data_IF_445323384788
#
_entry.id   IF_445323384788
#
_cell.length_a   1.000
_cell.length_b   1.000
_cell.length_c   1.000
_cell.angle_alpha   90.00
_cell.angle_beta   90.00
_cell.angle_gamma   90.00
#
_symmetry.space_group_name_H-M   'P 1'
#
loop_
_entity.id
_entity.type
_entity.pdbx_description
1 polymer ?
#
# COMPACT_ATOMS: atom_id res chain seq x y z
N UNK A 1 -63.38 47.15 -27.20
CA UNK A 1 -63.75 46.28 -26.14
C UNK A 1 -62.98 45.29 -25.68
N UNK A 2 -62.13 45.07 -24.81
CA UNK A 2 -61.89 44.83 -23.98
C UNK A 2 -62.63 42.98 -23.79
N UNK A 3 -62.14 42.07 -23.44
CA UNK A 3 -62.27 41.39 -22.10
C UNK A 3 -61.01 40.71 -21.69
N UNK A 4 -60.07 40.49 -20.67
CA UNK A 4 -59.39 39.82 -19.85
C UNK A 4 -59.91 38.21 -19.00
N UNK A 5 -58.65 37.48 -19.31
CA UNK A 5 -58.86 36.17 -17.87
C UNK A 5 -59.44 34.92 -18.33
N UNK A 6 -58.16 34.12 -19.05
CA UNK A 6 -57.98 32.98 -18.00
C UNK A 6 -56.68 32.34 -18.50
N UNK A 7 -55.32 32.31 -17.72
CA UNK A 7 -54.97 31.59 -16.91
C UNK A 7 -55.33 30.13 -16.81
N UNK A 8 -54.20 28.93 -16.74
CA UNK A 8 -53.00 28.93 -15.86
C UNK A 8 -51.77 28.13 -16.23
N UNK A 9 -50.83 28.60 -15.86
CA UNK A 9 -49.66 27.62 -15.13
C UNK A 9 -48.91 26.78 -16.06
N UNK A 10 -47.43 27.07 -16.42
CA UNK A 10 -46.41 25.93 -16.62
C UNK A 10 -45.11 26.75 -16.57
N UNK A 11 -44.99 27.62 -15.64
CA UNK A 11 -43.47 27.95 -15.65
C UNK A 11 -43.53 28.02 -13.84
N UNK A 12 -43.36 26.71 -13.18
CA UNK A 12 -42.72 26.56 -12.36
C UNK A 12 -41.34 25.81 -11.81
N UNK A 13 -40.62 26.58 -11.26
CA UNK A 13 -39.43 26.48 -10.35
C UNK A 13 -38.65 24.93 -11.10
N UNK A 14 -37.58 25.75 -11.19
CA UNK A 14 -36.29 24.88 -11.99
C UNK A 14 -35.13 25.67 -10.75
N UNK A 15 -35.53 26.83 -10.32
CA UNK A 15 -35.23 27.86 -9.23
C UNK A 15 -35.04 27.59 -7.78
N UNK A 16 -36.68 27.28 -7.39
CA UNK A 16 -36.62 26.46 -5.89
C UNK A 16 -36.28 25.26 -5.76
N UNK A 17 -36.26 24.21 -6.63
CA UNK A 17 -35.48 22.83 -6.12
C UNK A 17 -34.21 22.79 -6.06
N UNK A 18 -33.63 24.06 -6.73
CA UNK A 18 -32.26 23.67 -6.96
C UNK A 18 -31.60 24.52 -5.28
N UNK A 19 -32.48 25.72 -4.81
CA UNK A 19 -32.32 26.08 -4.24
C UNK A 19 -32.57 25.47 -2.47
N UNK A 20 -33.84 24.54 -2.69
CA UNK A 20 -34.14 23.81 -1.75
C UNK A 20 -32.91 22.93 -1.36
N UNK A 21 -32.61 22.39 -2.49
CA UNK A 21 -31.13 21.36 -2.08
C UNK A 21 -29.88 21.86 -1.25
N UNK A 22 -29.62 22.99 -2.09
CA UNK A 22 -28.52 24.13 -1.07
C UNK A 22 -28.88 24.36 -0.62
N UNK A 23 -30.13 24.69 0.45
CA UNK A 23 -30.32 25.18 1.64
C UNK A 23 -30.59 24.04 2.42
N UNK A 24 -31.07 22.60 2.26
CA UNK A 24 -30.99 21.17 2.66
C UNK A 24 -30.08 20.74 3.00
N UNK A 25 -29.37 20.68 1.94
CA UNK A 25 -27.40 20.32 2.16
C UNK A 25 -26.84 20.96 3.36
N UNK A 26 -26.81 22.86 3.39
CA UNK A 26 -26.44 23.96 4.38
C UNK A 26 -27.27 23.16 5.18
N UNK A 27 -28.32 23.16 6.17
CA UNK A 27 -28.46 22.63 7.23
C UNK A 27 -27.59 21.32 7.15
N UNK A 28 -28.17 20.22 6.50
CA UNK A 28 -27.15 18.94 7.00
C UNK A 28 -25.60 19.01 7.29
N UNK A 29 -24.67 19.77 6.95
CA UNK A 29 -23.59 20.84 7.01
C UNK A 29 -24.29 21.43 8.40
N UNK A 30 -25.00 22.06 8.71
CA UNK A 30 -24.61 23.07 9.87
C UNK A 30 -25.33 22.38 11.36
N UNK A 31 -26.25 20.97 11.23
CA UNK A 31 -26.30 19.72 12.33
C UNK A 31 -25.21 19.18 12.23
N UNK A 32 -24.71 18.44 11.27
CA UNK A 32 -23.30 18.03 11.60
C UNK A 32 -21.99 18.56 12.00
N UNK A 33 -22.12 19.86 11.80
CA UNK A 33 -20.73 20.71 12.66
C UNK A 33 -21.13 21.26 13.84
N UNK A 34 -22.88 21.18 13.96
CA UNK A 34 -23.10 21.25 15.75
C UNK A 34 -23.40 20.32 16.55
N UNK A 35 -23.51 18.88 15.76
CA UNK A 35 -23.00 17.85 16.70
C UNK A 35 -21.63 17.60 17.13
N UNK A 36 -20.70 17.87 16.00
CA UNK A 36 -19.20 17.97 16.14
C UNK A 36 -18.90 18.83 17.21
N UNK A 37 -19.24 19.98 17.39
CA UNK A 37 -18.81 20.63 18.20
C UNK A 37 -19.68 20.46 19.67
N UNK A 38 -20.79 20.00 19.53
CA UNK A 38 -21.21 19.36 21.06
C UNK A 38 -20.13 17.97 21.57
N UNK A 39 -19.84 17.12 20.54
CA UNK A 39 -19.31 16.06 20.81
C UNK A 39 -17.89 16.55 21.75
N UNK A 40 -16.88 17.65 21.00
CA UNK A 40 -15.91 18.21 21.05
C UNK A 40 -16.06 18.82 22.48
N UNK A 41 -17.24 19.91 23.16
CA UNK A 41 -17.68 20.50 24.18
C UNK A 41 -17.73 19.05 25.21
N UNK A 42 -18.42 18.31 24.95
CA UNK A 42 -18.70 17.15 26.38
C UNK A 42 -17.41 16.02 26.33
N UNK A 43 -15.92 16.34 25.51
CA UNK A 43 -15.06 15.48 25.83
C UNK A 43 -14.00 16.46 26.46
N UNK A 44 -14.53 17.76 26.68
CA UNK A 44 -13.67 19.14 27.09
C UNK A 44 -14.04 19.38 28.75
N UNK A 45 -15.16 18.71 28.57
CA UNK A 45 -15.56 18.64 30.13
C UNK A 45 -15.34 17.13 30.77
N UNK A 46 -15.48 16.20 29.95
CA UNK A 46 -15.17 14.46 30.68
C UNK A 46 -12.97 14.68 31.56
N UNK A 47 -13.09 13.95 32.73
CA UNK A 47 -11.91 13.84 33.28
C UNK A 47 -10.93 13.25 32.83
N UNK A 48 -9.72 13.66 33.33
CA UNK A 48 -8.57 12.05 32.45
C UNK A 48 -9.20 10.74 32.64
N UNK A 49 -9.70 10.39 33.38
CA UNK A 49 -10.06 9.09 34.06
C UNK A 49 -11.06 8.73 32.64
N UNK A 50 -12.14 9.57 32.60
CA UNK A 50 -12.92 9.20 31.77
C UNK A 50 -12.92 9.30 30.53
N UNK A 51 -11.82 10.15 29.97
CA UNK A 51 -11.58 10.05 28.41
C UNK A 51 -10.58 8.95 28.57
N UNK A 52 -9.69 8.31 29.54
CA UNK A 52 -8.69 7.15 29.09
C UNK A 52 -9.86 5.84 29.57
N UNK A 53 -10.89 6.01 29.83
CA UNK A 53 -12.18 4.66 30.09
C UNK A 53 -12.84 4.87 28.57
N UNK A 54 -13.19 5.85 28.01
CA UNK A 54 -13.67 5.99 26.71
C UNK A 54 -12.73 5.01 25.44
N UNK A 55 -11.49 5.52 25.60
CA UNK A 55 -10.33 5.51 24.72
C UNK A 55 -9.74 3.72 25.19
N UNK A 56 -10.44 3.13 26.10
CA UNK A 56 -9.94 1.98 26.52
C UNK A 56 -11.23 0.98 25.88
N UNK A 57 -12.73 1.66 26.11
CA UNK A 57 -13.61 0.71 25.66
C UNK A 57 -13.54 0.93 24.14
N UNK A 58 -13.40 2.39 23.43
CA UNK A 58 -13.26 1.97 22.20
C UNK A 58 -12.23 1.23 21.59
N UNK A 59 -11.05 1.36 21.69
CA UNK A 59 -9.98 0.67 21.29
C UNK A 59 -9.86 -0.57 21.71
N UNK A 60 -11.07 -1.67 22.63
CA UNK A 60 -11.05 -2.73 22.81
C UNK A 60 -12.52 -3.38 21.76
N UNK A 61 -13.20 -2.47 20.93
CA UNK A 61 -14.10 -2.50 20.44
C UNK A 61 -14.07 -1.89 18.91
N UNK A 62 -13.05 -1.33 18.37
CA UNK A 62 -12.77 -0.93 17.19
C UNK A 62 -11.16 -1.02 16.91
N UNK A 63 -10.84 -1.86 15.96
CA UNK A 63 -9.44 -2.24 15.54
C UNK A 63 -8.23 -0.52 15.40
N UNK A 64 -9.08 0.34 14.60
CA UNK A 64 -8.49 1.04 13.61
C UNK A 64 -8.00 2.63 15.03
N UNK A 65 -8.73 2.39 16.25
CA UNK A 65 -8.89 3.45 17.11
C UNK A 65 -7.93 2.92 17.80
N UNK A 66 -7.95 1.51 18.62
CA UNK A 66 -6.51 0.42 19.06
C UNK A 66 -4.88 1.08 17.81
N UNK A 67 -5.17 1.07 17.05
CA UNK A 67 -3.87 1.08 16.32
C UNK A 67 -3.44 2.75 16.71
N UNK A 68 -4.50 3.64 16.54
CA UNK A 68 -4.23 4.74 16.52
C UNK A 68 -3.16 5.14 17.66
N UNK A 69 -4.32 4.75 18.55
CA UNK A 69 -3.91 5.08 19.67
C UNK A 69 -2.32 4.44 20.17
N UNK A 70 -2.28 3.33 19.84
CA UNK A 70 -0.80 2.85 19.95
C UNK A 70 0.04 3.40 19.18
N UNK A 71 -0.20 3.87 18.24
CA UNK A 71 1.11 4.58 17.55
C UNK A 71 1.28 6.01 17.88
N UNK A 72 0.46 6.61 19.07
CA UNK A 72 0.25 7.83 19.03
C UNK A 72 1.49 7.53 20.58
N UNK A 73 1.23 6.41 21.36
CA UNK A 73 1.37 6.11 22.49
C UNK A 73 2.90 5.94 22.33
N UNK A 74 3.36 4.97 21.41
CA UNK A 74 4.73 4.61 20.76
C UNK A 74 5.63 6.12 20.43
N UNK A 75 5.17 6.97 19.84
CA UNK A 75 5.62 8.22 19.71
C UNK A 75 6.24 9.07 20.83
N UNK A 76 5.56 8.77 21.83
CA UNK A 76 5.68 9.38 23.31
C UNK A 76 6.53 9.10 24.02
N UNK A 77 6.41 7.47 24.22
CA UNK A 77 7.56 6.52 24.54
C UNK A 77 8.67 6.68 24.69
N UNK A 78 9.75 6.39 25.54
CA UNK A 78 11.30 6.23 25.28
C UNK A 78 11.35 4.87 24.87
N UNK A 79 12.41 4.88 24.08
CA UNK A 79 12.83 3.46 23.22
C UNK A 79 13.53 2.15 24.16
N UNK A 80 13.85 2.90 25.41
CA UNK A 80 13.73 1.23 26.31
C UNK A 80 12.38 0.62 26.20
N UNK A 81 11.13 1.43 27.44
CA UNK A 81 9.83 0.86 27.16
C UNK A 81 9.39 0.43 26.30
N UNK A 82 9.65 1.08 24.89
CA UNK A 82 9.44 0.93 24.21
C UNK A 82 9.69 -0.85 23.72
N UNK A 83 11.03 -0.79 23.74
CA UNK A 83 11.63 -2.51 23.37
C UNK A 83 11.42 -3.21 24.16
N UNK A 84 10.78 -2.63 25.36
CA UNK A 84 10.59 -3.69 26.61
C UNK A 84 9.47 -4.35 26.29
N UNK A 85 8.31 -3.29 25.96
CA UNK A 85 6.82 -3.98 25.42
C UNK A 85 6.86 -4.89 23.83
N UNK A 86 7.70 -4.70 23.05
CA UNK A 86 7.96 -5.44 21.87
C UNK A 86 8.20 -6.83 22.23
N UNK A 87 9.34 -6.65 23.34
CA UNK A 87 9.74 -8.18 24.06
C UNK A 87 8.42 -9.00 24.19
N UNK A 88 7.56 -8.09 24.95
CA UNK A 88 6.92 -9.20 25.67
C UNK A 88 5.37 -9.60 24.31
N UNK A 89 5.90 -8.91 23.53
CA UNK A 89 4.88 -9.43 21.98
C UNK A 89 5.06 -10.94 21.73
N UNK A 90 4.66 -11.65 21.28
CA UNK A 90 4.39 -12.79 21.00
C UNK A 90 4.93 -12.85 19.39
N UNK A 91 6.03 -14.00 18.91
CA UNK A 91 6.33 -14.09 17.42
C UNK A 91 5.54 -14.69 17.06
N UNK A 92 4.72 -13.67 15.81
CA UNK A 92 4.04 -14.73 14.55
C UNK A 92 4.66 -14.75 13.65
N UNK A 93 4.80 -16.00 12.84
CA UNK A 93 5.52 -16.46 11.58
C UNK A 93 4.72 -16.09 10.60
N UNK A 94 4.47 -15.71 9.59
CA UNK A 94 3.31 -15.74 8.74
C UNK A 94 3.52 -16.45 7.14
N UNK A 95 4.55 -17.18 7.30
CA UNK A 95 4.40 -18.53 6.37
C UNK A 95 2.87 -19.30 6.12
N UNK A 96 1.82 -19.27 7.16
CA UNK A 96 0.60 -20.06 6.74
C UNK A 96 0.17 -19.38 6.51
N UNK A 97 0.11 -17.92 6.64
CA UNK A 97 -1.09 -16.23 5.80
C UNK A 97 -0.34 -16.05 3.56
N UNK A 98 0.85 -16.67 3.72
CA UNK A 98 1.81 -16.81 2.52
C UNK A 98 0.96 -17.90 1.37
N UNK A 99 1.28 -18.87 1.90
CA UNK A 99 0.57 -20.18 1.50
C UNK A 99 -0.96 -20.30 1.69
N UNK A 100 -1.59 -19.46 2.35
CA UNK A 100 -3.17 -19.68 2.28
C UNK A 100 -3.10 -18.83 1.39
N UNK A 101 -2.36 -16.90 0.95
CA UNK A 101 -2.65 -16.04 -0.27
C UNK A 101 -2.07 -16.50 -1.88
N UNK A 102 -1.57 -17.88 -1.69
CA UNK A 102 -0.87 -18.29 -2.40
C UNK A 102 -2.51 -19.55 -3.20
N UNK A 103 -3.08 -19.69 -2.28
CA UNK A 103 -4.04 -20.68 -2.52
C UNK A 103 -5.14 -19.74 -3.03
N UNK A 104 -6.08 -18.77 -2.25
CA UNK A 104 -6.64 -17.40 -2.72
C UNK A 104 -6.74 -17.12 -3.67
N UNK A 105 -5.11 -17.07 -4.42
CA UNK A 105 -5.02 -16.10 -5.67
C UNK A 105 -5.07 -17.51 -6.94
N UNK A 106 -4.62 -18.55 -6.47
CA UNK A 106 -4.59 -20.10 -7.92
C UNK A 106 -6.18 -20.06 -7.78
N UNK A 107 -7.27 -19.86 -6.99
CA UNK A 107 -8.65 -19.97 -6.73
C UNK A 107 -9.30 -19.02 -7.46
N UNK A 108 -8.94 -17.98 -7.25
CA UNK A 108 -9.47 -16.70 -8.18
C UNK A 108 -8.90 -16.63 -9.51
N UNK A 109 -7.86 -17.39 -10.16
CA UNK A 109 -7.20 -17.37 -11.18
C UNK A 109 -8.57 -18.94 -11.74
N UNK A 110 -8.42 -19.85 -11.11
CA UNK A 110 -10.22 -20.62 -11.82
C UNK A 110 -10.75 -20.25 -11.90
N UNK A 111 -11.30 -19.63 -11.02
CA UNK A 111 -12.93 -18.91 -11.35
C UNK A 111 -12.61 -18.20 -12.24
N UNK A 112 -11.82 -17.13 -12.80
CA UNK A 112 -11.51 -16.74 -13.64
C UNK A 112 -11.40 -17.48 -14.97
N UNK A 113 -10.63 -17.99 -15.23
CA UNK A 113 -10.94 -18.88 -16.49
C UNK A 113 -12.27 -19.58 -16.39
N UNK A 114 -12.62 -20.38 -15.19
CA UNK A 114 -14.19 -20.67 -15.65
C UNK A 114 -15.06 -20.08 -15.95
N UNK A 115 -15.12 -18.19 -15.16
CA UNK A 115 -16.06 -17.40 -15.58
C UNK A 115 -16.02 -16.88 -16.76
N UNK A 116 -14.66 -17.02 -17.71
CA UNK A 116 -14.57 -16.77 -18.98
C UNK A 116 -15.52 -17.81 -19.87
N UNK A 117 -15.68 -18.96 -19.58
CA UNK A 117 -16.63 -19.93 -20.43
C UNK A 117 -18.38 -19.69 -19.72
N UNK A 118 -18.67 -18.48 -19.33
CA UNK A 118 -19.95 -18.23 -18.48
C UNK A 118 -20.36 -16.99 -18.43
N UNK A 119 -21.05 -16.32 -19.29
CA UNK A 119 -21.40 -14.69 -19.11
C UNK A 119 -21.56 -14.25 -18.33
N UNK A 120 -21.70 -14.50 -16.52
CA UNK A 120 -22.15 -13.91 -15.43
C UNK A 120 -20.54 -14.25 -14.61
N UNK A 121 -20.08 -12.57 -13.99
CA UNK A 121 -19.54 -12.16 -12.85
C UNK A 121 -19.92 -13.13 -11.31
N UNK A 122 -18.76 -13.47 -10.62
CA UNK A 122 -19.13 -13.92 -9.47
C UNK A 122 -18.73 -13.35 -8.25
N UNK A 123 -19.51 -12.92 -7.23
CA UNK A 123 -19.52 -12.50 -5.85
C UNK A 123 -18.24 -12.10 -5.15
N UNK A 124 -17.97 -11.41 -4.75
CA UNK A 124 -17.04 -11.04 -4.15
C UNK A 124 -16.04 -12.07 -3.06
N UNK A 125 -15.85 -13.00 -3.02
CA UNK A 125 -14.57 -13.72 -2.52
C UNK A 125 -13.13 -13.05 -2.60
N UNK A 126 -13.52 -11.89 -2.60
CA UNK A 126 -11.74 -11.29 -2.81
C UNK A 126 -11.31 -11.16 -1.17
N UNK A 127 -12.08 -11.70 -0.67
CA UNK A 127 -11.97 -11.24 0.76
C UNK A 127 -11.02 -12.08 1.19
N UNK A 128 -10.68 -12.88 0.99
CA UNK A 128 -9.15 -14.15 1.79
C UNK A 128 -8.33 -13.60 1.44
N UNK A 129 -7.73 -12.90 0.35
CA UNK A 129 -6.40 -12.76 -0.03
C UNK A 129 -6.02 -11.29 1.31
N UNK A 130 -7.16 -9.97 0.71
CA UNK A 130 -7.34 -8.94 1.69
C UNK A 130 -7.24 -9.11 3.14
N UNK A 131 -7.89 -10.06 3.57
CA UNK A 131 -8.18 -10.20 4.69
C UNK A 131 -6.73 -10.62 5.63
N UNK A 132 -5.89 -11.86 4.44
CA UNK A 132 -4.52 -12.23 4.85
C UNK A 132 -3.37 -11.18 4.99
N UNK A 133 -3.37 -10.10 4.24
CA UNK A 133 -3.05 -8.88 4.20
C UNK A 133 -3.33 -8.16 5.39
N UNK A 134 -4.21 -7.79 5.84
CA UNK A 134 -4.46 -7.24 6.85
C UNK A 134 -4.36 -7.60 8.37
N UNK A 135 -4.66 -9.20 8.42
CA UNK A 135 -3.95 -9.76 9.44
C UNK A 135 -2.42 -9.73 9.45
N UNK A 136 -1.48 -9.65 9.07
CA UNK A 136 -0.30 -9.61 8.70
C UNK A 136 -0.06 -8.04 9.57
N UNK A 137 -0.49 -7.00 8.83
CA UNK A 137 -0.46 -5.70 9.27
C UNK A 137 -0.77 -5.94 10.73
N UNK A 138 -2.05 -5.91 10.97
CA UNK A 138 -2.70 -6.18 12.73
C UNK A 138 -1.32 -6.40 13.41
N UNK A 139 -1.13 -7.52 12.96
CA UNK A 139 0.21 -8.25 14.08
C UNK A 139 1.72 -7.33 13.73
N UNK A 140 1.83 -6.19 12.78
CA UNK A 140 3.07 -6.06 12.62
C UNK A 140 3.23 -4.48 13.53
N UNK A 141 2.13 -4.23 14.02
CA UNK A 141 2.19 -3.10 14.78
C UNK A 141 3.53 -2.27 15.70
N UNK A 142 3.00 -0.99 16.14
CA UNK A 142 4.29 -0.28 17.00
C UNK A 142 5.11 -1.07 17.92
N UNK A 143 4.07 -2.09 18.78
CA UNK A 143 4.67 -3.20 19.72
C UNK A 143 4.50 -3.93 19.43
N UNK A 144 5.18 -4.57 17.97
CA UNK A 144 5.29 -6.11 17.49
C UNK A 144 6.87 -6.02 17.90
N UNK A 145 7.37 -7.26 17.72
CA UNK A 145 8.88 -7.71 18.32
C UNK A 145 9.33 -7.09 16.49
N UNK A 146 10.60 -6.46 16.59
CA UNK A 146 10.91 -6.27 15.47
C UNK A 146 11.21 -7.27 14.56
N UNK A 147 11.83 -8.45 14.73
CA UNK A 147 11.75 -9.61 13.70
C UNK A 147 10.51 -9.84 13.02
N UNK A 148 9.48 -9.46 13.76
CA UNK A 148 7.93 -10.14 13.20
C UNK A 148 7.34 -9.30 12.20
N UNK A 149 7.80 -7.51 12.68
CA UNK A 149 7.47 -6.81 11.32
C UNK A 149 8.34 -6.89 10.25
N UNK A 150 9.65 -7.10 10.49
CA UNK A 150 10.80 -7.91 9.29
C UNK A 150 10.29 -8.74 8.42
N UNK A 151 9.47 -9.99 9.12
CA UNK A 151 8.78 -11.11 9.01
C UNK A 151 7.58 -10.52 7.90
N UNK A 152 6.85 -9.73 8.13
CA UNK A 152 5.95 -9.73 7.37
C UNK A 152 5.86 -9.16 6.62
N UNK A 153 6.89 -8.32 6.44
CA UNK A 153 6.99 -7.43 5.61
C UNK A 153 7.87 -7.94 4.05
N UNK A 154 8.56 -8.91 4.57
CA UNK A 154 9.46 -10.29 3.75
C UNK A 154 8.30 -10.87 2.85
N UNK A 155 7.01 -11.31 3.94
CA UNK A 155 6.03 -12.32 3.12
C UNK A 155 5.04 -11.73 2.43
N UNK A 156 4.48 -10.63 3.07
CA UNK A 156 4.28 -9.08 1.88
C UNK A 156 4.93 -8.88 0.60
N UNK A 157 6.35 -8.85 0.29
CA UNK A 157 6.78 -8.40 -0.96
C UNK A 157 6.66 -10.11 -1.38
N UNK A 158 6.85 -11.40 -1.10
CA UNK A 158 6.45 -12.26 -1.61
C UNK A 158 5.44 -12.63 -2.47
N UNK A 159 4.32 -11.89 -1.60
CA UNK A 159 2.74 -11.78 -2.48
C UNK A 159 2.50 -10.63 -3.23
N UNK A 160 3.96 -9.83 -3.69
CA UNK A 160 3.66 -8.76 -4.67
C UNK A 160 4.56 -9.46 -5.63
N UNK A 161 5.48 -10.51 -5.84
CA UNK A 161 5.92 -11.17 -6.07
C UNK A 161 4.83 -12.26 -7.11
N UNK A 162 3.85 -13.14 -6.37
CA UNK A 162 3.09 -13.81 -6.90
C UNK A 162 2.55 -12.94 -7.73
N UNK A 163 1.83 -11.41 -6.85
CA UNK A 163 0.93 -10.86 -8.42
C UNK A 163 1.85 -10.57 -9.21
N UNK A 164 3.10 -9.65 -9.64
CA UNK A 164 3.65 -9.21 -10.89
C UNK A 164 3.88 -10.76 -11.47
N UNK A 165 3.88 -11.80 -11.01
CA UNK A 165 3.80 -13.05 -12.05
C UNK A 165 2.58 -13.24 -12.77
N UNK A 166 1.86 -13.18 -11.99
CA UNK A 166 0.25 -13.51 -12.29
C UNK A 166 0.09 -12.61 -13.50
N UNK A 167 0.39 -11.12 -12.96
CA UNK A 167 0.27 -10.22 -14.13
C UNK A 167 1.19 -9.96 -15.20
N UNK A 168 2.10 -11.09 -14.80
CA UNK A 168 3.20 -10.83 -16.85
C UNK A 168 2.04 -11.66 -17.98
N UNK A 169 1.28 -12.95 -17.42
CA UNK A 169 0.66 -13.95 -18.21
C UNK A 169 -0.26 -12.99 -18.78
N UNK A 170 -0.61 -12.15 -19.91
CA UNK A 170 -1.39 -11.20 -20.57
C UNK A 170 -2.74 -11.54 -20.72
N UNK A 171 -3.40 -12.49 -20.09
CA UNK A 171 -4.41 -12.94 -20.73
C UNK A 171 -5.45 -12.64 -20.23
N UNK A 172 -5.55 -11.68 -18.70
CA UNK A 172 -6.34 -10.98 -17.60
C UNK A 172 -6.42 -9.50 -17.38
N UNK A 173 -5.65 -8.95 -17.67
CA UNK A 173 -5.80 -7.13 -17.04
C UNK A 173 -7.04 -6.48 -16.72
N UNK A 174 -8.07 -6.63 -17.76
CA UNK A 174 -9.41 -6.40 -16.93
C UNK A 174 -10.58 -7.13 -16.04
N UNK A 175 -9.93 -8.36 -15.95
CA UNK A 175 -11.00 -8.80 -15.27
C UNK A 175 -9.69 -8.53 -13.63
N UNK A 176 -8.69 -8.57 -13.63
CA UNK A 176 -7.50 -8.95 -12.83
C UNK A 176 -7.88 -7.24 -11.76
N UNK A 177 -7.98 -6.09 -12.73
CA UNK A 177 -8.15 -4.62 -12.07
C UNK A 177 -9.64 -4.54 -11.15
N UNK A 178 -10.49 -6.06 -11.12
CA UNK A 178 -11.79 -5.92 -10.85
C UNK A 178 -11.45 -6.21 -8.96
N UNK A 179 -10.43 -7.11 -8.74
CA UNK A 179 -10.06 -7.65 -7.40
C UNK A 179 -9.41 -6.67 -6.59
N UNK A 180 -8.72 -5.06 -7.24
CA UNK A 180 -8.47 -4.28 -5.72
C UNK A 180 -7.20 -4.69 -5.44
N UNK A 181 -6.64 -5.98 -5.56
CA UNK A 181 -5.34 -6.59 -4.86
C UNK A 181 -4.29 -5.44 -4.25
N UNK A 182 -3.85 -4.11 -5.12
CA UNK A 182 -2.91 -3.61 -5.49
C UNK A 182 -2.60 -2.70 -4.27
N UNK A 183 -4.40 -1.83 -3.97
CA UNK A 183 -3.96 -1.03 -2.37
C UNK A 183 -4.43 -1.26 -1.45
N UNK A 184 -4.63 -2.91 -1.24
CA UNK A 184 -5.10 -3.37 0.03
C UNK A 184 -3.62 -3.66 0.34
N UNK A 185 -2.68 -4.22 -0.21
CA UNK A 185 -1.53 -4.72 -0.15
C UNK A 185 -0.13 -3.39 -0.12
N UNK A 186 -0.18 -2.72 -0.58
CA UNK A 186 0.46 -1.06 -0.79
C UNK A 186 0.22 -0.78 0.90
N UNK A 187 -1.16 -0.53 0.90
CA UNK A 187 -1.34 0.13 2.51
C UNK A 187 -0.87 -0.63 3.76
N UNK A 188 -1.03 -2.21 3.41
CA UNK A 188 -0.89 -2.77 4.97
C UNK A 188 1.00 -2.77 4.87
N UNK A 189 1.84 -2.68 3.94
CA UNK A 189 3.25 -2.41 4.14
C UNK A 189 3.15 -1.77 4.39
N UNK A 190 2.77 -0.48 3.80
CA UNK A 190 3.03 1.43 4.61
C UNK A 190 2.59 1.16 6.47
N UNK A 191 1.74 0.67 6.51
CA UNK A 191 0.84 0.53 8.11
C UNK A 191 2.28 -0.16 8.55
N UNK A 192 2.98 -1.17 8.27
CA UNK A 192 4.13 -1.71 9.03
C UNK A 192 5.40 -1.01 8.91
N UNK A 193 5.23 -0.85 7.91
CA UNK A 193 6.89 0.39 7.53
C UNK A 193 6.58 1.76 8.87
N UNK A 194 5.57 2.24 8.77
CA UNK A 194 5.13 3.30 9.44
C UNK A 194 5.47 3.15 11.13
N UNK A 195 5.13 1.79 11.63
CA UNK A 195 5.10 1.21 12.97
C UNK A 195 6.88 0.71 12.93
N UNK A 196 7.82 0.84 11.94
CA UNK A 196 9.10 0.40 12.49
C UNK A 196 9.73 2.00 13.14
N UNK A 197 10.71 1.50 13.68
CA UNK A 197 11.96 2.76 14.50
C UNK A 197 12.73 3.40 12.99
N UNK A 198 13.27 4.36 12.55
CA UNK A 198 14.37 4.73 12.08
C UNK A 198 15.82 3.41 11.91
N UNK A 199 15.85 3.30 13.62
CA UNK A 199 17.08 1.58 12.87
C UNK A 199 16.44 0.58 12.44
N UNK A 200 14.79 0.71 12.84
CA UNK A 200 14.48 -1.07 12.43
C UNK A 200 14.56 -0.76 10.83
N UNK A 201 14.09 0.35 10.13
CA UNK A 201 13.94 0.85 8.37
C UNK A 201 15.65 0.57 7.96
N UNK A 202 16.70 1.27 8.71
CA UNK A 202 18.31 1.09 7.99
C UNK A 202 18.62 -0.41 8.40
N UNK A 203 17.98 -1.06 9.04
CA UNK A 203 18.15 -2.53 9.04
C UNK A 203 17.35 -3.15 8.19
N UNK A 204 16.32 -2.77 7.81
CA UNK A 204 16.15 -2.93 6.52
C UNK A 204 16.46 -2.72 5.53
N UNK A 205 17.31 -1.98 4.93
CA UNK A 205 17.76 -1.37 4.00
C UNK A 205 19.68 -1.70 3.89
N UNK A 206 19.90 -1.99 5.04
CA UNK A 206 21.27 -2.88 5.14
C UNK A 206 21.18 -4.42 4.80
N UNK A 207 19.72 -5.19 4.61
CA UNK A 207 19.79 -6.03 4.81
C UNK A 207 19.74 -6.82 3.32
N UNK A 208 20.84 -8.09 3.27
CA UNK A 208 21.46 -8.37 1.52
C UNK A 208 20.28 -8.75 0.78
N UNK A 209 19.14 -9.67 1.65
CA UNK A 209 17.98 -10.09 1.07
C UNK A 209 16.50 -9.25 1.04
N UNK A 210 16.12 -8.51 1.95
CA UNK A 210 14.95 -7.76 1.91
C UNK A 210 14.87 -6.69 1.04
N UNK A 211 16.15 -5.69 1.32
CA UNK A 211 16.23 -4.41 0.81
C UNK A 211 16.07 -5.07 -1.05
N UNK A 212 17.56 -5.29 -1.45
CA UNK A 212 17.00 -5.99 -2.75
C UNK A 212 15.80 -6.74 -3.60
N UNK A 213 14.83 -6.82 -2.58
CA UNK A 213 13.32 -7.55 -3.04
C UNK A 213 12.45 -7.15 -3.26
N UNK A 214 13.03 -5.99 -2.08
CA UNK A 214 11.87 -4.52 -2.14
C UNK A 214 11.94 -3.43 -3.50
N UNK A 215 13.69 -3.62 -3.93
CA UNK A 215 13.47 -2.77 -5.21
C UNK A 215 13.28 -3.59 -5.83
N UNK A 216 13.36 -5.00 -6.33
CA UNK A 216 13.04 -5.50 -7.14
C UNK A 216 11.46 -5.74 -7.26
N UNK A 217 10.49 -5.16 -6.69
CA UNK A 217 9.22 -5.41 -6.64
C UNK A 217 8.61 -3.88 -7.00
N UNK A 218 9.64 -3.18 -7.04
CA UNK A 218 9.20 -1.81 -7.26
C UNK A 218 9.68 -1.28 -8.81
N UNK A 219 10.86 -1.99 -8.83
CA UNK A 219 11.14 -1.96 -10.68
C UNK A 219 10.36 -2.64 -11.63
N UNK A 220 9.39 -3.77 -11.15
CA UNK A 220 8.90 -5.13 -11.66
C UNK A 220 7.41 -4.28 -11.59
N UNK A 221 7.57 -3.17 -10.85
CA UNK A 221 5.85 -2.66 -10.58
C UNK A 221 5.41 -1.98 -11.86
N UNK A 222 4.88 -2.16 -12.83
CA UNK A 222 4.30 -1.19 -13.35
C UNK A 222 3.80 -0.19 -12.69
N UNK A 223 2.87 1.23 -12.86
CA UNK A 223 2.43 2.00 -12.66
C UNK A 223 0.83 1.88 -12.53
N UNK A 224 0.47 0.49 -13.37
CA UNK A 224 -0.97 -0.25 -13.63
C UNK A 224 -1.31 -1.16 -12.37
N UNK A 225 0.04 -1.71 -11.40
CA UNK A 225 -0.06 -2.73 -10.86
C UNK A 225 0.26 -2.53 -9.50
N UNK A 226 1.29 -1.81 -9.03
CA UNK A 226 1.42 -0.66 -7.90
C UNK A 226 1.79 0.31 -7.66
N UNK A 227 0.74 1.31 -7.32
CA UNK A 227 0.96 2.98 -7.86
C UNK A 227 0.89 3.43 -6.45
N UNK A 228 1.38 3.04 -5.48
CA UNK A 228 1.57 3.84 -4.15
C UNK A 228 2.98 3.05 -3.66
N UNK A 229 3.65 2.09 -4.86
CA UNK A 229 4.67 1.35 -4.67
C UNK A 229 5.82 2.44 -4.03
N UNK A 230 6.01 3.43 -4.87
CA UNK A 230 7.17 4.79 -4.88
C UNK A 230 6.81 4.94 -3.57
N UNK A 231 6.06 5.07 -2.44
CA UNK A 231 5.68 6.08 -1.09
C UNK A 231 6.44 4.63 0.08
N UNK A 232 6.48 3.57 -0.31
CA UNK A 232 6.92 2.30 0.30
C UNK A 232 8.37 2.58 0.22
N UNK A 233 9.22 2.97 -0.43
CA UNK A 233 10.48 3.26 -0.68
C UNK A 233 10.77 4.09 -0.34
N UNK A 234 9.84 5.00 -0.72
CA UNK A 234 10.22 6.45 0.56
C UNK A 234 10.44 6.35 1.83
N UNK A 235 9.55 5.83 2.42
CA UNK A 235 9.95 5.39 3.51
C UNK A 235 11.18 5.29 4.29
N UNK A 236 11.76 4.25 3.48
CA UNK A 236 13.25 3.84 3.77
C UNK A 236 14.00 5.24 3.94
N UNK A 237 15.41 5.48 4.83
CA UNK A 237 16.59 6.07 4.57
C UNK A 237 16.98 5.90 3.06
N UNK A 238 17.86 6.99 2.62
CA UNK A 238 18.00 7.30 1.60
C UNK A 238 19.20 6.50 2.10
N UNK A 239 20.10 5.54 1.56
CA UNK A 239 21.19 5.67 0.97
C UNK A 239 21.71 6.96 0.95
N UNK A 240 22.84 7.12 1.58
CA UNK A 240 23.93 8.17 1.55
C UNK A 240 24.63 7.92 0.61
N UNK A 241 24.48 8.61 -0.55
CA UNK A 241 25.60 8.29 -2.02
C UNK A 241 26.54 9.30 -1.41
N UNK A 242 27.20 8.64 -0.80
CA UNK A 242 28.29 9.71 0.19
C UNK A 242 29.79 8.92 -0.84
N UNK A 243 29.51 9.40 -1.74
CA UNK A 243 30.97 9.46 -2.32
C UNK A 243 30.56 10.25 -4.17
N UNK A 244 31.09 11.45 -3.60
CA UNK A 244 30.86 12.66 -4.79
C UNK A 244 32.91 12.52 -5.15
N UNK A 245 32.53 11.53 -6.46
CA UNK A 245 33.49 11.21 -6.93
C UNK A 245 33.67 12.82 -7.43
N UNK A 246 34.85 13.50 -6.91
CA UNK A 246 34.94 14.68 -7.35
C UNK A 246 35.24 14.82 -8.90
N UNK A 247 34.31 15.95 -9.26
CA UNK A 247 34.86 16.40 -10.68
C UNK A 247 35.80 16.75 -10.86
N UNK A 248 36.99 15.85 -11.44
CA UNK A 248 38.07 16.64 -12.05
C UNK A 248 37.71 17.04 -13.14
N UNK A 249 37.27 18.68 -13.36
CA UNK A 249 37.41 19.19 -15.02
C UNK A 249 39.07 19.09 -15.32
N UNK A 250 38.70 18.39 -16.20
CA UNK A 250 39.87 18.28 -17.25
C UNK A 250 39.57 18.37 -18.72
N UNK A 251 39.18 19.70 -19.28
CA UNK A 251 38.92 19.68 -20.64
C UNK A 251 40.46 19.89 -21.47
N UNK A 252 40.40 18.89 -22.53
CA UNK A 252 41.31 18.75 -23.44
C UNK A 252 41.18 18.56 -24.27
N UNK A 253 40.30 18.97 -25.22
CA UNK A 253 39.76 18.81 -26.77
C UNK A 253 41.42 18.63 -27.88
N UNK A 254 40.88 17.77 -28.80
CA UNK A 254 41.70 17.30 -29.70
C UNK A 254 42.81 16.38 -29.85
N UNK A 255 42.81 15.72 -31.00
CA UNK A 255 42.52 15.33 -32.17
C UNK A 255 42.40 14.43 -33.25
N UNK A 256 41.82 13.56 -34.52
CA UNK A 256 42.27 13.21 -35.56
C UNK A 256 41.66 11.42 -35.08
N UNK A 257 40.77 11.19 -35.30
CA UNK A 257 40.06 11.04 -36.87
C UNK A 257 41.11 9.37 -37.77
N UNK A 258 40.63 8.76 -38.44
CA UNK A 258 40.51 7.66 -39.53
C UNK A 258 40.64 6.25 -39.60
N UNK A 259 39.45 5.89 -39.70
CA UNK A 259 39.60 4.63 -40.60
C UNK A 259 40.27 3.48 -41.16
N UNK A 260 39.53 2.34 -41.31
CA UNK A 260 39.97 0.84 -41.69
C UNK A 260 41.19 0.05 -41.61
N UNK A 261 41.60 -0.76 -41.88
CA UNK A 261 41.37 -1.90 -42.68
C UNK A 261 41.42 -3.32 -41.88
N UNK A 262 41.30 -4.41 -43.04
CA UNK A 262 41.08 -5.83 -42.83
C UNK A 262 42.24 -6.28 -42.94
N UNK A 263 42.38 -7.78 -42.63
CA UNK A 263 43.11 -8.67 -42.89
C UNK A 263 43.43 -9.67 -41.94
N UNK A 264 42.90 -10.98 -41.60
CA UNK A 264 42.92 -11.84 -42.70
C UNK A 264 43.78 -13.30 -42.18
N UNK A 265 43.14 -14.43 -42.41
CA UNK A 265 43.95 -15.79 -42.01
C UNK A 265 43.81 -16.42 -40.72
N UNK A 266 42.96 -17.26 -40.52
CA UNK A 266 43.49 -18.34 -41.29
C UNK A 266 44.41 -19.35 -39.84
N UNK A 267 44.19 -20.28 -38.95
CA UNK A 267 44.31 -21.94 -39.13
C UNK A 267 43.17 -22.66 -38.55
N UNK A 268 42.63 -23.68 -39.09
CA UNK A 268 42.16 -25.28 -38.78
C UNK A 268 43.46 -25.89 -38.46
N UNK A 269 43.20 -26.58 -37.00
CA UNK A 269 43.77 -28.07 -37.42
C UNK A 269 42.19 -28.80 -36.03
N UNK A 270 41.41 -29.75 -37.08
CA UNK A 270 40.40 -30.68 -36.37
C UNK A 270 42.02 -31.58 -35.99
N UNK A 271 40.91 -32.67 -34.48
CA UNK A 271 40.75 -34.00 -34.97
C UNK A 271 40.37 -34.87 -33.74
N UNK A 272 38.73 -34.84 -33.53
CA UNK A 272 38.65 -36.21 -33.21
C UNK A 272 39.24 -36.97 -31.73
N UNK A 273 37.81 -37.53 -31.27
CA UNK A 273 37.89 -39.08 -30.69
C UNK A 273 36.53 -39.25 -30.30
N UNK A 274 36.23 -39.87 -31.04
CA UNK A 274 35.01 -40.96 -31.55
C UNK A 274 35.19 -42.29 -31.11
N UNK A 275 34.82 -42.89 -30.13
CA UNK A 275 33.75 -43.81 -29.35
C UNK A 275 33.45 -43.90 -28.52
#
# INVERSE_FOLDING_TARGET
>A
MSWRQREMENTMDSSVTTQLQRKNENHQRALSAYKVRNLASCLECMTRAQLIEVLQAVGENYIEVHKLVQSEVSKKMDDETRMYRCQMSNVVHFNGCLEAARRAMDDAESRVRFLHSWSDLPDSSNDDFTNMVQLIADHCGAFAHPKTRVNGLTVMCDMCHVLIKLAAEDFHKEARSKYCWDESLENAMLEVITAMTLAERQAVVDDDALWPTLLSVYQQSSNKLFRAFGDIIDEFPKLDSGTECEAEENDGLRYLSVESDQNNRQDEVDMLGAK
#
